data_IF_401863289544
#
_entry.id   IF_401863289544
#
_cell.length_a   1.000
_cell.length_b   1.000
_cell.length_c   1.000
_cell.angle_alpha   90.00
_cell.angle_beta   90.00
_cell.angle_gamma   90.00
#
_symmetry.space_group_name_H-M   'P 1'
#
loop_
_entity.id
_entity.type
_entity.pdbx_description
1 polymer ?
#
# COMPACT_ATOMS: atom_id res chain seq x y z
N UNK A 1 2.53 3.05 -35.86
CA UNK A 1 1.33 3.36 -34.36
C UNK A 1 1.87 4.48 -33.46
N UNK A 2 1.23 5.59 -33.77
CA UNK A 2 -0.29 6.02 -32.89
C UNK A 2 0.21 6.86 -31.96
N UNK A 3 1.01 7.66 -31.64
CA UNK A 3 1.12 8.22 -30.34
C UNK A 3 0.28 8.93 -29.81
N UNK A 4 -0.89 9.25 -30.20
CA UNK A 4 -2.16 8.79 -29.76
C UNK A 4 -2.58 8.34 -29.13
N UNK A 5 -2.66 6.95 -29.28
CA UNK A 5 -3.15 6.03 -28.45
C UNK A 5 -2.30 5.52 -27.32
N UNK A 6 -0.80 5.52 -27.14
CA UNK A 6 0.04 5.80 -25.93
C UNK A 6 -0.86 6.64 -25.03
N UNK A 7 -1.26 7.97 -25.66
CA UNK A 7 -1.47 9.03 -24.58
C UNK A 7 -2.77 8.35 -24.26
N UNK A 8 -3.85 7.76 -25.17
CA UNK A 8 -5.28 7.60 -24.45
C UNK A 8 -5.50 6.44 -23.86
N UNK A 9 -4.21 5.55 -23.55
CA UNK A 9 -3.75 4.35 -23.14
C UNK A 9 -3.48 4.96 -21.67
N UNK A 10 -2.16 5.57 -21.67
CA UNK A 10 -1.75 6.28 -20.47
C UNK A 10 -2.89 6.83 -19.71
N UNK A 11 -3.72 7.68 -19.79
CA UNK A 11 -4.68 8.42 -19.63
C UNK A 11 -6.02 7.30 -18.97
N UNK A 12 -6.26 6.22 -19.98
CA UNK A 12 -7.34 5.23 -19.36
C UNK A 12 -6.82 4.50 -17.81
N UNK A 13 -5.28 4.19 -17.84
CA UNK A 13 -4.83 3.71 -16.75
C UNK A 13 -5.02 4.44 -15.66
N UNK A 14 -4.53 5.96 -15.99
CA UNK A 14 -4.81 6.65 -14.56
C UNK A 14 -6.29 6.83 -13.95
N UNK A 15 -7.34 7.08 -15.14
CA UNK A 15 -8.72 6.84 -14.52
C UNK A 15 -9.14 5.51 -13.55
N UNK A 16 -8.45 4.28 -14.72
CA UNK A 16 -8.80 3.01 -13.23
C UNK A 16 -8.29 3.01 -12.36
N UNK A 17 -6.71 2.99 -12.31
CA UNK A 17 -6.35 3.54 -11.02
C UNK A 17 -6.79 4.20 -10.09
N UNK A 18 -7.33 5.70 -10.61
CA UNK A 18 -8.43 6.63 -9.55
C UNK A 18 -9.02 6.07 -9.26
N UNK A 19 -9.94 5.20 -10.16
CA UNK A 19 -10.99 4.67 -9.19
C UNK A 19 -11.32 3.46 -8.12
N UNK A 20 -10.26 2.25 -8.58
CA UNK A 20 -9.76 1.40 -7.29
C UNK A 20 -8.72 2.08 -6.14
N UNK A 21 -8.36 3.38 -6.53
CA UNK A 21 -8.02 4.07 -5.38
C UNK A 21 -9.07 4.89 -4.14
N UNK A 22 -10.16 5.13 -5.31
CA UNK A 22 -11.47 6.05 -4.79
C UNK A 22 -12.34 4.92 -4.17
N UNK A 23 -12.23 3.21 -4.57
CA UNK A 23 -12.99 2.39 -3.80
C UNK A 23 -12.16 1.85 -2.64
N UNK A 24 -11.36 2.07 -2.08
CA UNK A 24 -10.21 1.62 -1.32
C UNK A 24 -10.32 3.06 -0.20
N UNK A 25 -11.08 3.76 -0.25
CA UNK A 25 -11.34 5.26 0.39
C UNK A 25 -10.17 5.98 0.58
N UNK A 26 -9.17 5.62 -0.43
CA UNK A 26 -8.12 6.70 -0.63
C UNK A 26 -8.04 8.23 -1.08
N UNK A 27 -7.42 9.07 0.08
CA UNK A 27 -7.50 10.30 0.12
C UNK A 27 -6.98 10.89 -1.40
N UNK A 28 -7.51 11.92 -1.33
CA UNK A 28 -7.24 12.66 -2.77
C UNK A 28 -5.84 13.22 -3.27
N UNK A 29 -5.07 12.93 -1.77
CA UNK A 29 -3.39 13.95 -1.90
C UNK A 29 -2.77 12.41 -2.62
N UNK A 30 -2.93 11.36 -2.17
CA UNK A 30 -2.66 10.10 -2.37
C UNK A 30 -2.90 9.37 -3.94
N UNK A 31 -4.53 9.46 -4.02
CA UNK A 31 -4.82 9.67 -5.77
C UNK A 31 -3.89 10.30 -6.52
N UNK A 32 -3.71 11.74 -5.84
CA UNK A 32 -2.66 12.59 -7.18
C UNK A 32 -1.51 11.91 -7.63
N UNK A 33 -0.77 11.81 -6.08
CA UNK A 33 1.00 11.10 -5.98
C UNK A 33 0.74 10.05 -6.68
N UNK A 34 -0.07 9.52 -6.44
CA UNK A 34 -0.02 7.89 -7.66
C UNK A 34 -0.12 8.40 -9.38
N UNK A 35 -1.21 8.80 -9.26
CA UNK A 35 -2.20 9.01 -10.53
C UNK A 35 -1.53 10.16 -11.18
N UNK A 36 -1.20 10.90 -10.69
CA UNK A 36 -0.71 12.36 -11.55
C UNK A 36 -2.01 13.66 -11.90
N UNK A 37 -3.33 12.98 -11.19
CA UNK A 37 -4.44 13.55 -11.67
C UNK A 37 -4.96 14.51 -11.07
N UNK A 38 -5.26 15.82 -10.97
CA UNK A 38 -5.63 17.27 -10.81
C UNK A 38 -6.82 16.75 -9.84
N UNK A 39 -6.95 17.71 -8.73
CA UNK A 39 -8.03 17.54 -7.67
C UNK A 39 -9.04 17.36 -8.01
N UNK A 40 -9.48 18.42 -9.43
CA UNK A 40 -10.75 18.78 -9.78
C UNK A 40 -11.43 17.19 -10.87
N UNK A 41 -10.29 16.59 -11.65
CA UNK A 41 -10.20 14.97 -12.31
C UNK A 41 -10.73 14.10 -11.64
N UNK A 42 -10.04 14.09 -10.07
CA UNK A 42 -10.44 13.32 -9.07
C UNK A 42 -11.87 13.26 -8.55
N UNK A 43 -12.19 14.59 -8.53
CA UNK A 43 -13.48 15.13 -7.74
C UNK A 43 -14.43 14.90 -8.90
N UNK A 44 -14.51 15.10 -9.98
CA UNK A 44 -15.47 14.59 -11.20
C UNK A 44 -15.37 13.06 -11.30
N UNK A 45 -14.46 12.15 -11.53
CA UNK A 45 -14.42 11.18 -11.31
C UNK A 45 -15.36 10.49 -9.88
N UNK A 46 -14.79 10.70 -8.75
CA UNK A 46 -16.03 10.44 -7.79
C UNK A 46 -17.51 10.72 -8.31
N UNK A 47 -17.80 11.52 -8.71
CA UNK A 47 -19.22 12.04 -8.79
C UNK A 47 -19.73 11.22 -10.00
N UNK A 48 -19.19 11.09 -10.80
CA UNK A 48 -19.55 10.12 -11.90
C UNK A 48 -19.90 8.97 -11.97
N UNK A 49 -18.93 8.37 -11.46
CA UNK A 49 -18.72 6.59 -10.94
C UNK A 49 -18.95 6.02 -9.80
N UNK A 50 -19.26 7.12 -8.92
CA UNK A 50 -19.41 6.16 -7.15
C UNK A 50 -20.78 7.56 -6.84
N UNK A 51 -20.98 8.66 -6.54
CA UNK A 51 -21.76 8.97 -6.43
C UNK A 51 -23.45 8.15 -6.91
N UNK A 52 -23.51 7.62 -7.28
CA UNK A 52 -24.73 7.11 -7.43
C UNK A 52 -24.83 5.41 -7.18
N UNK A 53 -23.72 4.82 -7.27
CA UNK A 53 -23.40 3.68 -6.28
C UNK A 53 -24.18 3.49 -5.02
N UNK A 54 -24.83 2.66 -4.67
CA UNK A 54 -25.57 1.85 -3.39
C UNK A 54 -24.68 2.07 -2.22
N UNK A 55 -23.35 2.18 -2.18
CA UNK A 55 -22.71 2.43 -1.23
C UNK A 55 -21.35 3.15 -1.27
N UNK A 56 -21.48 3.95 -0.86
CA UNK A 56 -21.12 5.72 -1.27
C UNK A 56 -19.59 5.19 -0.18
N UNK A 57 -18.53 5.13 -0.93
CA UNK A 57 -17.25 5.02 0.12
C UNK A 57 -16.96 6.06 1.03
N UNK A 58 -16.94 5.93 2.22
CA UNK A 58 -16.66 7.08 3.19
C UNK A 58 -15.26 8.29 2.69
N UNK A 59 -15.64 9.42 2.45
CA UNK A 59 -14.26 10.01 2.52
C UNK A 59 -13.82 10.47 3.80
N UNK A 60 -12.72 10.09 4.25
CA UNK A 60 -11.26 10.23 5.58
C UNK A 60 -11.16 12.00 4.72
N UNK A 61 -11.33 12.80 5.82
CA UNK A 61 -10.58 14.15 5.84
C UNK A 61 -9.46 14.18 7.17
N UNK A 62 -8.70 14.69 6.60
CA UNK A 62 -7.66 15.22 7.32
C UNK A 62 -5.88 15.18 6.99
N UNK A 63 -4.73 14.48 7.67
CA UNK A 63 -3.59 14.09 7.52
C UNK A 63 -3.34 12.63 7.39
N UNK A 64 -2.91 12.82 6.60
CA UNK A 64 -2.41 11.11 6.53
C UNK A 64 -1.85 10.29 7.16
N UNK A 65 -1.84 9.05 7.86
CA UNK A 65 -0.95 8.21 8.69
C UNK A 65 0.41 8.33 8.42
N UNK A 66 0.85 8.59 9.49
CA UNK A 66 2.59 9.01 9.31
C UNK A 66 3.12 8.35 11.04
N UNK A 67 2.59 7.60 11.70
CA UNK A 67 3.06 6.73 12.63
C UNK A 67 3.30 5.36 12.61
N UNK A 68 4.58 4.87 12.42
CA UNK A 68 5.00 3.65 12.50
C UNK A 68 4.77 2.60 13.33
N UNK A 69 4.99 3.25 14.79
CA UNK A 69 4.18 2.52 15.69
C UNK A 69 2.87 2.23 15.63
N UNK A 70 2.28 2.98 14.82
CA UNK A 70 0.43 2.26 14.46
C UNK A 70 0.85 0.14 13.95
N UNK A 71 1.95 0.30 13.48
CA UNK A 71 2.13 -1.30 12.83
C UNK A 71 2.66 -2.22 13.78
N UNK A 72 3.16 -1.53 14.88
CA UNK A 72 3.48 -2.22 15.83
C UNK A 72 3.08 -2.55 17.22
N UNK A 73 1.89 -2.05 17.40
CA UNK A 73 1.14 -1.58 18.96
C UNK A 73 0.87 -2.68 19.04
N UNK A 74 -0.17 -3.53 18.79
CA UNK A 74 -0.49 -4.76 19.19
C UNK A 74 0.19 -6.00 18.17
N UNK A 75 -0.32 -6.85 18.85
CA UNK A 75 0.50 -8.11 18.41
C UNK A 75 -0.27 -9.02 16.98
N UNK A 76 -1.82 -8.54 17.10
CA UNK A 76 -3.18 -8.67 15.93
C UNK A 76 -2.68 -7.85 14.63
N UNK A 77 -1.89 -6.64 15.01
CA UNK A 77 -1.66 -5.68 14.07
C UNK A 77 -0.36 -5.58 13.40
N UNK A 78 0.30 -6.51 13.96
CA UNK A 78 1.80 -7.06 13.59
C UNK A 78 1.76 -8.20 12.66
N UNK A 79 1.16 -8.96 12.68
CA UNK A 79 0.43 -10.03 11.90
C UNK A 79 -0.73 -9.36 11.19
N UNK A 80 -1.46 -8.65 10.71
CA UNK A 80 -1.77 -8.22 9.43
C UNK A 80 -0.70 -7.46 8.80
N UNK A 81 -0.23 -6.70 9.51
CA UNK A 81 1.31 -5.66 8.81
C UNK A 81 1.87 -6.80 8.04
N UNK A 82 2.32 -7.81 9.00
CA UNK A 82 2.97 -8.54 8.02
C UNK A 82 2.64 -9.68 7.13
N UNK A 83 1.28 -9.68 7.22
CA UNK A 83 0.09 -10.65 5.80
C UNK A 83 0.04 -9.66 4.70
N UNK A 84 0.20 -8.72 5.35
CA UNK A 84 0.53 -7.46 4.30
C UNK A 84 1.80 -7.19 3.15
N UNK A 85 2.84 -7.10 4.19
CA UNK A 85 3.88 -6.55 4.08
C UNK A 85 4.31 -7.86 2.94
N UNK A 86 4.06 -9.48 2.98
CA UNK A 86 4.13 -10.54 2.24
C UNK A 86 3.54 -10.29 0.90
N UNK A 87 2.01 -9.68 0.77
CA UNK A 87 1.38 -9.84 -0.31
C UNK A 87 2.52 -8.16 -1.38
N UNK A 88 2.52 -7.50 -0.37
CA UNK A 88 3.30 -6.35 -1.16
C UNK A 88 4.65 -6.71 -1.73
N UNK A 89 5.37 -7.70 -0.79
CA UNK A 89 6.57 -8.22 -1.38
C UNK A 89 6.46 -9.19 -2.65
N UNK A 90 5.59 -10.63 -2.09
CA UNK A 90 4.95 -11.12 -3.47
C UNK A 90 4.96 -10.68 -4.60
N UNK A 91 4.22 -9.37 -4.83
CA UNK A 91 3.49 -9.01 -5.82
C UNK A 91 4.11 -7.65 -6.50
N UNK A 92 5.33 -7.70 -5.95
CA UNK A 92 6.82 -6.94 -6.08
C UNK A 92 6.77 -5.18 -6.11
N UNK A 93 5.78 -4.84 -5.45
CA UNK A 93 5.07 -3.44 -5.35
C UNK A 93 6.41 -2.47 -4.68
N UNK A 94 7.35 -3.34 -3.59
CA UNK A 94 8.30 -3.08 -2.59
C UNK A 94 9.54 -3.07 -4.08
N UNK A 95 9.29 -3.47 -4.80
CA UNK A 95 10.76 -3.59 -5.77
C UNK A 95 11.27 -2.30 -6.53
N UNK A 96 10.00 -1.56 -6.96
CA UNK A 96 9.78 -0.38 -7.02
C UNK A 96 10.86 1.02 -6.86
N UNK A 97 12.15 1.23 -7.61
CA UNK A 97 12.46 2.79 -6.77
C UNK A 97 11.13 3.80 -6.29
N UNK A 98 11.95 4.90 -4.76
CA UNK A 98 11.18 5.96 -4.76
C UNK A 98 10.67 7.12 -5.37
N UNK A 99 11.53 6.83 -6.93
CA UNK A 99 11.41 7.94 -8.03
C UNK A 99 11.01 8.13 -8.72
N UNK A 100 9.69 7.12 -8.82
CA UNK A 100 8.54 7.34 -9.87
C UNK A 100 8.13 8.66 -10.48
N UNK A 101 7.69 9.03 -11.11
CA UNK A 101 7.17 10.63 -11.36
C UNK A 101 5.73 10.20 -11.18
N UNK A 102 4.82 10.95 -10.62
CA UNK A 102 3.23 10.58 -10.68
C UNK A 102 2.76 10.50 -11.74
N UNK A 103 1.84 9.44 -12.35
CA UNK A 103 1.21 8.74 -13.35
C UNK A 103 1.88 8.85 -14.45
N UNK A 104 3.77 8.22 -14.49
CA UNK A 104 4.47 7.28 -15.28
C UNK A 104 4.04 5.92 -15.07
N UNK A 105 4.17 5.11 -16.46
CA UNK A 105 3.91 3.86 -16.18
C UNK A 105 4.00 3.15 -14.98
N UNK A 106 5.35 3.41 -14.71
CA UNK A 106 6.04 2.60 -13.63
C UNK A 106 5.31 2.77 -12.55
N UNK A 107 4.44 4.06 -11.88
CA UNK A 107 3.87 4.52 -10.90
C UNK A 107 2.43 3.67 -10.94
N UNK A 108 2.20 3.78 -12.09
CA UNK A 108 0.60 3.23 -12.27
C UNK A 108 0.42 1.93 -12.24
N UNK A 109 1.95 1.25 -13.25
CA UNK A 109 2.26 -0.11 -12.65
C UNK A 109 2.26 -0.48 -11.22
N UNK A 110 2.71 -0.22 -10.45
CA UNK A 110 3.15 -0.35 -8.96
C UNK A 110 2.22 0.01 -8.48
N UNK A 111 1.11 0.94 -8.26
CA UNK A 111 -0.09 1.19 -7.85
C UNK A 111 -1.15 0.29 -8.54
N UNK A 112 -1.34 -0.26 -9.35
CA UNK A 112 -2.16 -1.24 -9.53
C UNK A 112 -1.89 -2.33 -8.85
N UNK A 113 -0.65 -2.74 -8.22
CA UNK A 113 0.22 -4.27 -7.95
C UNK A 113 -0.16 -3.31 -6.40
N UNK A 114 -0.09 -2.29 -6.15
CA UNK A 114 -0.48 -2.08 -4.28
C UNK A 114 -1.97 -2.44 -4.05
N UNK A 115 -3.11 -1.85 -5.50
CA UNK A 115 -4.16 -2.69 -5.16
C UNK A 115 -4.79 -3.85 -4.95
N UNK A 116 -3.94 -4.54 -5.92
CA UNK A 116 -4.09 -6.44 -5.92
C UNK A 116 -3.49 -6.89 -4.67
N UNK A 117 -2.14 -6.39 -4.04
CA UNK A 117 -2.04 -6.59 -2.68
C UNK A 117 -3.23 -6.34 -1.54
N UNK A 118 -3.37 -5.56 -1.80
CA UNK A 118 -4.56 -5.09 -0.54
C UNK A 118 -5.77 -5.51 -0.84
N UNK A 119 -6.20 -6.15 -1.71
CA UNK A 119 -7.26 -7.01 -1.94
C UNK A 119 -7.33 -8.48 -1.68
N UNK A 120 -5.87 -8.83 -1.87
CA UNK A 120 -5.42 -10.14 -1.80
C UNK A 120 -5.56 -10.32 -0.08
N UNK A 121 -4.50 -9.20 0.66
CA UNK A 121 -4.91 -9.00 2.26
C UNK A 121 -6.23 -8.93 3.02
N UNK A 122 -7.04 -7.96 2.06
CA UNK A 122 -8.35 -8.31 3.07
C UNK A 122 -9.27 -9.24 2.55
N UNK A 123 -9.25 -10.36 1.31
CA UNK A 123 -9.63 -11.75 1.12
C UNK A 123 -8.31 -12.66 2.16
N UNK A 124 -7.35 -12.54 2.86
CA UNK A 124 -6.85 -13.35 3.63
C UNK A 124 -7.61 -12.99 4.72
N UNK A 125 -7.43 -12.02 5.28
CA UNK A 125 -7.86 -11.42 6.93
C UNK A 125 -9.49 -10.58 6.90
N UNK A 126 -10.29 -11.39 6.92
CA UNK A 126 -11.23 -10.70 7.15
C UNK A 126 -11.72 -9.83 8.72
N UNK A 127 -12.32 -8.72 8.25
CA UNK A 127 -12.37 -7.54 9.40
C UNK A 127 -10.51 -7.32 9.76
N UNK A 128 -9.75 -6.92 8.41
CA UNK A 128 -8.62 -5.97 8.82
C UNK A 128 -8.84 -5.03 9.19
N UNK A 129 -7.95 -4.63 10.11
CA UNK A 129 -8.18 -2.97 10.65
C UNK A 129 -6.92 -2.09 9.75
N UNK A 130 -6.12 -2.40 9.32
CA UNK A 130 -4.89 -1.61 8.03
C UNK A 130 -5.83 -1.08 6.98
N UNK A 131 -6.29 -0.27 6.94
CA UNK A 131 -6.85 0.88 6.20
C UNK A 131 -5.69 1.09 4.88
N UNK A 132 -6.02 1.48 4.03
CA UNK A 132 -5.88 1.68 2.49
C UNK A 132 -4.61 2.60 2.14
N UNK A 133 -4.63 3.73 3.25
CA UNK A 133 -3.86 4.71 3.50
C UNK A 133 -2.64 4.14 4.45
N UNK A 134 -3.03 3.42 5.48
CA UNK A 134 -1.65 2.81 6.09
C UNK A 134 -1.13 1.78 5.37
N UNK A 135 -1.60 1.01 4.53
CA UNK A 135 -0.81 -0.08 3.70
C UNK A 135 0.07 1.16 2.04
N UNK A 136 -0.23 2.58 2.00
CA UNK A 136 0.72 3.22 0.71
C UNK A 136 1.61 3.73 2.66
N UNK A 137 1.15 4.01 3.37
CA UNK A 137 1.88 4.48 4.23
C UNK A 137 3.36 3.39 4.45
N UNK A 138 3.29 2.24 4.58
CA UNK A 138 3.73 1.43 4.66
C UNK A 138 4.69 1.05 3.56
N UNK A 139 4.16 1.25 2.31
CA UNK A 139 4.93 1.32 0.74
C UNK A 139 6.10 1.98 1.31
N UNK A 140 6.01 3.52 1.31
CA UNK A 140 6.57 4.49 1.55
C UNK A 140 7.62 4.24 2.38
N UNK A 141 7.30 3.57 3.58
CA UNK A 141 8.15 3.47 5.13
C UNK A 141 9.09 2.35 4.55
N UNK A 142 8.37 1.11 3.70
CA UNK A 142 9.65 -0.16 3.64
C UNK A 142 10.65 0.24 1.99
N UNK A 143 10.16 1.32 1.66
CA UNK A 143 10.70 1.55 0.26
C UNK A 143 12.17 2.78 0.86
N UNK A 144 11.86 3.21 1.32
CA UNK A 144 13.07 4.34 2.27
C UNK A 144 13.87 3.81 3.14
N UNK A 145 13.35 2.86 3.79
CA UNK A 145 14.20 1.75 4.42
C UNK A 145 14.93 2.45 5.73
N UNK A 146 14.38 3.69 6.24
CA UNK A 146 15.12 4.40 7.29
C UNK A 146 14.36 4.23 8.89
N UNK A 147 13.45 3.86 8.67
CA UNK A 147 12.73 3.27 9.66
C UNK A 147 12.14 1.89 10.32
N UNK A 148 11.44 1.41 8.96
CA UNK A 148 11.16 -0.09 8.54
C UNK A 148 11.81 -0.83 7.33
N UNK A 149 12.13 -2.28 7.71
CA UNK A 149 13.00 -2.73 6.87
C UNK A 149 12.18 -4.25 6.71
N UNK A 150 11.80 -4.78 5.42
CA UNK A 150 11.60 -6.19 5.16
C UNK A 150 13.29 -6.68 6.03
N UNK A 151 12.87 -8.05 6.80
CA UNK A 151 14.13 -9.09 6.94
C UNK A 151 13.70 -10.11 6.67
N UNK A 152 14.54 -10.95 7.03
CA UNK A 152 14.13 -12.62 7.41
C UNK A 152 14.60 -13.15 8.64
N UNK A 153 13.67 -14.11 9.34
CA UNK A 153 13.52 -14.79 10.29
C UNK A 153 15.05 -15.44 10.52
N UNK A 154 16.15 -15.36 11.36
CA UNK A 154 17.28 -16.53 10.83
C UNK A 154 16.90 -17.90 11.76
N UNK A 155 16.06 -18.28 12.05
CA UNK A 155 15.32 -19.96 12.39
C UNK A 155 14.07 -20.57 11.42
N UNK A 156 13.83 -19.72 10.88
CA UNK A 156 12.40 -20.52 9.70
C UNK A 156 12.65 -19.79 8.64
N UNK A 157 13.70 -18.91 8.17
CA UNK A 157 13.35 -17.75 6.94
C UNK A 157 11.80 -16.91 6.66
N UNK A 158 10.81 -17.19 7.37
CA UNK A 158 9.73 -16.04 7.60
C UNK A 158 10.31 -14.63 7.67
N UNK A 159 9.29 -14.02 6.44
CA UNK A 159 9.60 -12.93 6.51
C UNK A 159 9.08 -11.58 7.59
N UNK A 160 9.65 -10.97 7.81
CA UNK A 160 10.05 -9.88 9.32
C UNK A 160 10.11 -8.58 8.57
N UNK A 161 9.15 -8.13 9.33
CA UNK A 161 9.26 -6.06 9.58
C UNK A 161 10.46 -5.77 10.82
N UNK A 162 11.69 -5.39 10.41
CA UNK A 162 12.72 -5.23 11.14
C UNK A 162 13.01 -3.41 11.17
N UNK A 163 13.23 -3.09 12.24
CA UNK A 163 13.79 -1.83 12.75
C UNK A 163 15.35 -1.75 12.44
N UNK A 164 15.81 -0.72 11.45
CA UNK A 164 17.00 -0.96 10.56
C UNK A 164 18.13 -0.70 11.89
N UNK A 165 18.25 0.06 12.82
CA UNK A 165 18.82 -0.06 14.25
C UNK A 165 18.89 -1.18 15.19
N UNK A 166 18.64 -2.11 14.71
CA UNK A 166 17.93 -3.58 15.62
C UNK A 166 19.35 -4.12 15.79
N UNK A 167 20.52 -3.82 16.72
CA UNK A 167 21.58 -4.52 16.94
C UNK A 167 21.49 -6.15 17.32
N UNK A 168 20.49 -6.92 17.47
CA UNK A 168 20.44 -8.23 17.38
C UNK A 168 19.42 -9.03 16.18
N UNK A 169 19.90 -10.30 16.10
CA UNK A 169 20.03 -11.05 15.51
C UNK A 169 17.93 -11.39 15.49
N UNK A 170 17.34 -10.85 14.63
CA UNK A 170 15.78 -10.63 15.21
C UNK A 170 15.23 -12.33 14.52
N UNK A 171 14.66 -12.58 15.15
CA UNK A 171 13.86 -14.21 15.51
C UNK A 171 11.96 -13.71 14.95
N UNK A 172 11.41 -14.24 14.69
CA UNK A 172 10.01 -14.07 14.59
C UNK A 172 9.43 -14.16 15.91
N UNK A 173 8.21 -13.52 16.09
CA UNK A 173 7.55 -13.56 17.10
C UNK A 173 7.23 -15.29 17.84
N UNK A 174 7.36 -15.60 16.91
CA UNK A 174 6.60 -17.34 17.30
C UNK A 174 7.77 -18.19 17.22
N UNK A 175 9.00 -18.08 16.43
CA UNK A 175 10.45 -18.71 16.98
C UNK A 175 11.03 -18.11 18.19
N UNK A 176 10.86 -16.69 18.59
CA UNK A 176 10.98 -16.20 19.90
C UNK A 176 10.24 -16.48 21.17
N UNK A 177 8.67 -17.06 20.94
CA UNK A 177 8.18 -17.80 22.10
C UNK A 177 8.64 -19.41 22.18
N UNK A 178 9.01 -20.23 20.71
CA UNK A 178 9.14 -21.21 21.30
C UNK A 178 10.42 -21.96 21.93
N UNK A 179 11.46 -20.59 22.14
CA UNK A 179 13.07 -20.51 22.40
C UNK A 179 12.87 -20.41 24.10
N UNK A 180 11.83 -20.54 24.51
CA UNK A 180 11.71 -19.92 26.13
C UNK A 180 11.43 -21.32 26.88
N UNK A 181 12.54 -22.12 26.63
CA UNK A 181 12.67 -23.49 27.41
C UNK A 181 14.04 -23.78 28.07
#
# INVERSE_FOLDING_TARGET
MRITDDRYHRERLRMELALRFLRHEARTQTIRAWTGLSDDRIRKLYRSYLDDAQSQPPRHRGKSPHQIAYFTRSLRLQEETLSLATALWLLGVLAGGATEAPGSLAALARGALLCDAFEFYQGVRPGAQISFEHAVFLVGALARGDLLRVGWCSACGGLMLVEPFSLRITRCPHCAATTRC
#
